data_IF_893400748044
#
_entry.id   IF_893400748044
#
_cell.length_a   1.000
_cell.length_b   1.000
_cell.length_c   1.000
_cell.angle_alpha   90.00
_cell.angle_beta   90.00
_cell.angle_gamma   90.00
#
_symmetry.space_group_name_H-M   'P 1'
#
loop_
_entity.id
_entity.type
_entity.pdbx_description
1 polymer ?
#
# COMPACT_ATOMS: atom_id res chain seq x y z
N UNK A 1 -22.52 -18.11 -86.35
CA UNK A 1 -20.77 -17.51 -85.72
C UNK A 1 -20.90 -17.21 -84.11
N UNK A 2 -20.35 -17.95 -83.92
CA UNK A 2 -20.35 -17.84 -82.14
C UNK A 2 -19.48 -17.03 -81.90
N UNK A 3 -19.95 -15.56 -81.32
CA UNK A 3 -19.34 -14.37 -80.61
C UNK A 3 -18.51 -14.78 -79.12
N UNK A 4 -17.08 -15.09 -79.25
CA UNK A 4 -16.56 -15.21 -78.19
C UNK A 4 -16.28 -13.59 -77.31
N UNK A 5 -17.03 -13.53 -75.60
CA UNK A 5 -16.64 -12.35 -75.04
C UNK A 5 -15.22 -12.04 -74.64
N UNK A 6 -15.16 -11.08 -75.33
CA UNK A 6 -13.31 -10.34 -74.93
C UNK A 6 -12.82 -10.26 -73.94
N UNK A 7 -14.07 -10.32 -72.78
CA UNK A 7 -13.75 -9.51 -71.43
C UNK A 7 -14.27 -10.47 -70.15
N UNK A 8 -13.82 -11.05 -69.37
CA UNK A 8 -13.93 -11.98 -68.22
C UNK A 8 -14.46 -10.47 -67.15
N UNK A 9 -15.33 -10.70 -66.59
CA UNK A 9 -15.54 -10.04 -65.30
C UNK A 9 -15.08 -10.35 -64.49
N UNK A 10 -14.23 -9.43 -63.53
CA UNK A 10 -13.06 -9.64 -62.66
C UNK A 10 -14.19 -10.21 -61.09
N UNK A 11 -13.57 -11.29 -60.73
CA UNK A 11 -14.20 -11.86 -59.61
C UNK A 11 -14.03 -11.17 -58.27
N UNK A 12 -15.26 -10.61 -57.50
CA UNK A 12 -15.12 -9.63 -56.20
C UNK A 12 -14.68 -10.61 -54.77
N UNK A 13 -13.20 -10.62 -54.75
CA UNK A 13 -12.83 -11.04 -53.39
C UNK A 13 -13.52 -10.83 -52.22
N UNK A 14 -14.19 -9.66 -52.05
CA UNK A 14 -14.29 -8.77 -51.24
C UNK A 14 -15.58 -9.89 -49.48
N UNK A 15 -16.17 -10.84 -50.03
CA UNK A 15 -16.57 -11.52 -49.03
C UNK A 15 -15.83 -12.38 -48.26
N UNK A 16 -14.70 -12.92 -49.20
CA UNK A 16 -13.17 -13.58 -48.50
C UNK A 16 -12.68 -12.92 -47.36
N UNK A 17 -12.27 -11.91 -48.62
CA UNK A 17 -11.51 -10.59 -47.51
C UNK A 17 -12.31 -10.23 -45.64
N UNK A 18 -13.27 -10.30 -45.83
CA UNK A 18 -14.32 -9.89 -44.94
C UNK A 18 -13.96 -10.94 -44.15
N UNK A 19 -14.07 -11.92 -44.20
CA UNK A 19 -14.59 -13.46 -43.54
C UNK A 19 -13.19 -13.73 -42.80
N UNK A 20 -12.08 -13.53 -43.68
CA UNK A 20 -10.73 -13.62 -42.91
C UNK A 20 -10.43 -12.54 -41.95
N UNK A 21 -10.61 -11.06 -42.28
CA UNK A 21 -10.31 -10.23 -41.22
C UNK A 21 -10.90 -10.77 -39.62
N UNK A 22 -12.29 -11.15 -40.19
CA UNK A 22 -13.17 -11.37 -38.78
C UNK A 22 -12.11 -12.58 -37.71
N UNK A 23 -11.71 -13.98 -38.94
CA UNK A 23 -11.13 -14.91 -38.24
C UNK A 23 -9.73 -14.68 -37.23
N UNK A 24 -9.19 -13.22 -38.15
CA UNK A 24 -7.98 -12.90 -37.57
C UNK A 24 -7.97 -11.70 -35.79
N UNK A 25 -9.57 -11.10 -36.26
CA UNK A 25 -9.80 -10.47 -34.84
C UNK A 25 -10.21 -11.23 -33.83
N UNK A 26 -10.95 -12.33 -33.96
CA UNK A 26 -11.48 -13.29 -33.20
C UNK A 26 -10.03 -14.00 -32.73
N UNK A 27 -9.22 -14.36 -33.25
CA UNK A 27 -7.72 -15.36 -32.89
C UNK A 27 -7.09 -14.26 -32.04
N UNK A 28 -6.89 -12.59 -31.95
CA UNK A 28 -6.14 -11.88 -31.41
C UNK A 28 -7.07 -11.75 -29.76
N UNK A 29 -8.28 -11.82 -29.97
CA UNK A 29 -8.90 -11.69 -28.25
C UNK A 29 -8.91 -12.92 -27.58
N UNK A 30 -8.86 -13.85 -28.45
CA UNK A 30 -8.32 -15.05 -27.67
C UNK A 30 -6.74 -15.26 -27.24
N UNK A 31 -5.76 -14.46 -27.95
CA UNK A 31 -4.39 -14.50 -27.33
C UNK A 31 -4.32 -13.78 -26.55
N UNK A 32 -5.25 -12.54 -26.35
CA UNK A 32 -5.16 -11.73 -25.29
C UNK A 32 -5.73 -11.83 -23.88
N UNK A 33 -7.06 -13.25 -24.22
CA UNK A 33 -7.75 -13.77 -22.79
C UNK A 33 -6.89 -14.92 -21.84
N UNK A 34 -5.84 -15.41 -23.03
CA UNK A 34 -5.00 -16.54 -22.34
C UNK A 34 -3.66 -15.63 -21.57
N UNK A 35 -3.23 -14.56 -22.14
CA UNK A 35 -1.84 -13.99 -21.44
C UNK A 35 -2.51 -13.08 -20.13
N UNK A 36 -3.20 -12.75 -19.91
CA UNK A 36 -3.83 -11.74 -18.92
C UNK A 36 -3.89 -12.69 -17.83
N UNK A 37 -4.56 -13.70 -17.90
CA UNK A 37 -4.17 -14.89 -16.82
C UNK A 37 -2.84 -15.26 -15.97
N UNK A 38 -2.09 -15.12 -16.61
CA UNK A 38 -0.71 -15.37 -16.00
C UNK A 38 -1.08 -14.14 -14.89
N UNK A 39 -0.70 -15.22 -13.55
CA UNK A 39 -0.60 -14.39 -12.12
C UNK A 39 0.64 -14.34 -12.04
N UNK A 40 1.36 -12.70 -11.98
CA UNK A 40 2.44 -12.23 -11.54
C UNK A 40 2.64 -12.14 -10.10
N UNK A 41 3.14 -13.55 -9.37
CA UNK A 41 3.57 -13.50 -8.10
C UNK A 41 4.91 -14.66 -7.95
N UNK A 42 5.24 -14.32 -7.21
CA UNK A 42 6.78 -15.01 -6.47
C UNK A 42 5.91 -15.77 -5.29
N UNK A 43 5.88 -16.83 -4.92
CA UNK A 43 5.64 -17.60 -3.74
C UNK A 43 6.92 -17.36 -3.29
N UNK A 44 7.55 -16.79 -2.12
CA UNK A 44 8.50 -16.68 -1.27
C UNK A 44 7.97 -18.17 -0.33
N UNK A 45 8.80 -19.46 -0.27
CA UNK A 45 8.35 -19.93 0.85
C UNK A 45 8.93 -19.68 2.29
N UNK A 46 8.28 -19.59 3.39
CA UNK A 46 8.26 -19.80 5.12
C UNK A 46 9.64 -20.07 5.07
N UNK A 47 10.50 -19.36 5.91
CA UNK A 47 11.84 -19.62 5.97
C UNK A 47 11.65 -19.91 7.64
N UNK A 48 11.58 -21.00 8.03
CA UNK A 48 11.60 -21.10 9.65
C UNK A 48 12.57 -20.89 10.49
N UNK A 49 13.68 -20.37 9.85
CA UNK A 49 15.18 -20.37 10.34
C UNK A 49 14.93 -19.35 10.90
N UNK A 50 15.55 -19.28 12.00
CA UNK A 50 15.70 -17.29 12.92
C UNK A 50 17.08 -16.76 11.78
N UNK A 51 16.93 -15.65 11.15
CA UNK A 51 17.65 -14.97 10.14
C UNK A 51 18.77 -14.53 11.03
N UNK A 52 18.70 -14.00 11.93
CA UNK A 52 20.12 -13.42 12.57
C UNK A 52 19.88 -13.85 14.50
N UNK A 53 20.78 -14.67 14.49
CA UNK A 53 21.22 -14.70 16.57
C UNK A 53 22.00 -13.24 17.18
N UNK A 54 21.10 -12.48 17.69
CA UNK A 54 21.45 -11.46 18.26
C UNK A 54 22.13 -12.08 19.77
N UNK A 55 23.82 -12.13 19.47
CA UNK A 55 24.71 -12.63 21.11
C UNK A 55 24.09 -11.96 22.21
N UNK A 56 24.23 -12.55 23.17
CA UNK A 56 23.87 -11.94 24.56
C UNK A 56 25.01 -10.55 24.76
N UNK A 57 26.21 -10.90 24.33
CA UNK A 57 27.35 -9.90 24.39
C UNK A 57 27.36 -9.20 23.19
N UNK A 58 27.70 -8.26 22.52
CA UNK A 58 27.90 -7.63 21.34
C UNK A 58 29.27 -7.34 21.53
N UNK A 59 30.80 -7.73 22.16
CA UNK A 59 31.73 -7.16 22.08
C UNK A 59 31.73 -5.99 22.21
N UNK A 60 31.27 -5.09 22.63
CA UNK A 60 31.65 -3.80 22.58
C UNK A 60 32.36 -3.55 24.19
N UNK A 61 32.53 -2.04 24.15
CA UNK A 61 33.10 -1.58 25.99
C UNK A 61 32.36 -1.66 26.59
N UNK A 62 32.26 -2.82 27.92
CA UNK A 62 31.71 -2.37 29.24
C UNK A 62 31.74 -1.34 30.01
N UNK A 63 30.33 -0.45 30.13
CA UNK A 63 31.00 0.59 30.55
C UNK A 63 30.69 0.17 32.15
N UNK A 64 31.52 1.28 32.56
CA UNK A 64 31.45 0.59 34.23
C UNK A 64 30.24 1.61 34.72
N UNK A 65 29.32 1.06 35.73
CA UNK A 65 28.28 1.62 36.25
C UNK A 65 26.80 1.88 35.20
N UNK A 66 26.85 0.64 34.62
CA UNK A 66 25.38 0.63 33.94
C UNK A 66 23.93 0.96 34.96
N UNK A 67 24.16 0.32 35.84
CA UNK A 67 23.67 0.05 37.40
C UNK A 67 23.37 1.41 38.14
N UNK A 68 24.12 2.68 37.96
CA UNK A 68 23.95 3.70 38.32
C UNK A 68 23.07 4.71 38.08
N UNK A 69 21.98 4.62 38.31
CA UNK A 69 20.89 5.63 37.39
C UNK A 69 21.51 7.56 38.06
N UNK A 70 22.18 7.93 36.65
CA UNK A 70 22.65 8.53 36.97
C UNK A 70 21.39 9.63 36.59
N UNK A 71 20.70 10.69 37.67
CA UNK A 71 20.13 12.15 38.14
C UNK A 71 20.00 12.82 36.74
N UNK A 72 18.97 12.11 35.94
CA UNK A 72 18.68 13.03 34.85
C UNK A 72 17.22 13.78 35.55
N UNK A 73 17.83 14.74 36.11
CA UNK A 73 16.45 15.87 36.91
C UNK A 73 16.52 16.67 35.68
N UNK A 74 15.78 16.93 34.73
CA UNK A 74 15.47 17.67 33.42
C UNK A 74 14.69 16.36 32.45
N UNK A 75 13.32 16.20 33.28
CA UNK A 75 12.70 15.87 31.69
C UNK A 75 11.32 16.89 31.65
N UNK A 76 12.14 17.89 30.31
CA UNK A 76 11.11 18.63 29.77
C UNK A 76 9.97 18.15 29.93
N UNK A 77 8.58 18.45 30.55
CA UNK A 77 7.63 18.10 30.74
C UNK A 77 7.18 18.40 29.00
N UNK A 78 7.22 17.68 27.84
CA UNK A 78 6.89 17.44 26.69
C UNK A 78 5.40 18.01 27.26
N UNK A 79 4.41 18.93 26.93
CA UNK A 79 3.20 19.48 27.15
C UNK A 79 2.46 18.55 25.82
N UNK A 80 2.01 17.29 26.65
CA UNK A 80 1.32 16.25 25.98
C UNK A 80 0.05 16.55 25.71
N UNK A 81 0.17 17.46 24.65
CA UNK A 81 -1.45 17.94 24.02
C UNK A 81 -2.21 16.55 24.56
N UNK A 82 -3.13 16.76 25.14
CA UNK A 82 -4.21 15.82 25.64
C UNK A 82 -4.84 15.19 23.52
N UNK A 83 -3.88 14.57 23.15
CA UNK A 83 -4.23 13.70 22.09
C UNK A 83 -5.05 12.51 22.73
N UNK A 84 -6.55 12.28 22.71
CA UNK A 84 -7.74 11.49 23.19
C UNK A 84 -7.16 9.80 22.53
N UNK A 85 -6.11 9.14 23.10
CA UNK A 85 -5.82 7.73 23.14
C UNK A 85 -7.29 6.99 23.10
N UNK A 86 -7.89 7.21 22.23
CA UNK A 86 -8.96 6.30 21.80
C UNK A 86 -8.13 4.76 22.03
N UNK A 87 -8.99 4.30 22.77
CA UNK A 87 -8.28 2.76 23.24
C UNK A 87 -8.24 1.73 22.35
N UNK A 88 -9.08 1.79 21.69
CA UNK A 88 -9.68 0.71 20.79
C UNK A 88 -9.36 0.64 19.53
N UNK A 89 -8.22 1.53 19.05
CA UNK A 89 -7.61 0.92 17.32
C UNK A 89 -7.03 -0.44 17.67
N UNK A 90 -7.08 -1.26 16.52
CA UNK A 90 -6.29 -2.62 16.90
C UNK A 90 -5.64 -2.62 15.11
N UNK A 91 -6.25 -2.39 13.98
CA UNK A 91 -5.25 -2.20 12.88
C UNK A 91 -5.76 -1.14 12.51
N UNK A 92 -5.14 -0.41 11.92
CA UNK A 92 -5.35 0.70 10.46
C UNK A 92 -3.93 0.71 9.67
N UNK A 93 -4.55 1.84 8.64
CA UNK A 93 -3.57 2.10 7.42
C UNK A 93 -2.83 3.19 7.38
N UNK A 94 -1.40 3.13 7.57
CA UNK A 94 -0.77 4.22 7.26
C UNK A 94 -0.34 5.06 6.35
N UNK A 95 -0.67 6.26 6.55
CA UNK A 95 -0.76 7.09 5.30
C UNK A 95 0.38 7.83 5.27
N UNK A 96 1.03 8.41 6.44
CA UNK A 96 1.93 9.31 6.59
C UNK A 96 3.04 8.74 7.77
N UNK A 97 4.16 8.95 8.17
CA UNK A 97 4.88 8.85 9.45
C UNK A 97 5.63 10.42 9.09
N UNK A 98 6.18 11.20 10.52
CA UNK A 98 7.27 12.22 10.23
C UNK A 98 7.04 12.24 11.35
N UNK A 99 7.93 12.93 11.60
CA UNK A 99 9.02 13.58 13.35
C UNK A 99 7.92 14.72 13.77
N UNK A 100 7.86 15.60 12.67
CA UNK A 100 7.49 17.37 12.81
C UNK A 100 5.54 17.00 12.36
N UNK A 101 5.50 17.35 13.76
CA UNK A 101 3.41 17.10 13.79
C UNK A 101 2.76 17.62 12.55
N UNK A 102 3.58 19.12 12.65
CA UNK A 102 3.13 19.94 11.50
C UNK A 102 2.76 19.58 10.31
N UNK A 103 4.06 18.34 9.92
CA UNK A 103 3.62 18.26 8.41
C UNK A 103 3.01 17.07 8.34
N UNK A 104 1.99 16.61 9.48
CA UNK A 104 1.21 15.72 9.53
C UNK A 104 -0.08 16.18 9.13
N UNK A 105 -0.71 17.08 9.92
CA UNK A 105 -1.28 18.33 9.55
C UNK A 105 -1.79 18.74 8.55
N UNK A 106 -0.53 19.15 7.94
CA UNK A 106 -0.80 19.84 6.68
C UNK A 106 -1.05 18.52 4.98
N UNK A 107 -0.66 17.53 5.50
CA UNK A 107 -0.79 16.65 5.15
C UNK A 107 -2.24 15.87 5.05
N UNK A 108 -2.95 15.55 6.22
CA UNK A 108 -4.14 15.62 6.48
C UNK A 108 -5.03 16.85 5.76
N UNK A 109 -4.92 18.14 6.25
CA UNK A 109 -5.48 19.17 5.21
C UNK A 109 -5.56 19.00 3.95
N UNK A 110 -4.19 18.35 2.97
CA UNK A 110 -4.13 18.50 1.60
C UNK A 110 -4.68 17.18 0.91
N UNK A 111 -4.76 16.17 1.59
CA UNK A 111 -5.88 14.78 1.38
C UNK A 111 -7.52 15.00 1.78
N UNK A 112 -7.63 16.16 2.99
CA UNK A 112 -9.17 16.02 3.51
C UNK A 112 -9.72 17.45 2.56
N UNK A 113 -9.34 18.58 2.02
CA UNK A 113 -9.88 19.80 1.22
C UNK A 113 -10.07 19.59 0.05
N UNK A 114 -10.22 17.81 -0.82
CA UNK A 114 -10.65 18.25 -2.01
C UNK A 114 -11.91 18.48 -1.99
N UNK A 115 -12.98 19.03 -2.62
CA UNK A 115 -14.14 19.09 -2.27
C UNK A 115 -14.67 17.40 -3.39
N UNK A 116 -14.02 16.46 -3.75
CA UNK A 116 -13.75 15.64 -4.14
C UNK A 116 -13.55 14.52 -3.66
N UNK A 117 -13.05 14.79 -1.95
CA UNK A 117 -11.95 13.35 -1.42
C UNK A 117 -13.07 12.61 -0.86
N UNK A 118 -13.05 11.16 -1.24
CA UNK A 118 -13.26 9.85 -0.69
C UNK A 118 -12.94 10.07 1.17
N UNK A 119 -12.11 10.86 1.53
CA UNK A 119 -11.12 10.44 2.27
C UNK A 119 -12.75 11.61 3.58
N UNK A 120 -12.85 11.12 4.95
CA UNK A 120 -13.24 11.72 6.13
C UNK A 120 -12.17 12.39 7.32
N UNK A 121 -12.35 13.27 7.59
CA UNK A 121 -11.00 13.54 8.43
C UNK A 121 -11.46 12.92 9.91
N UNK A 122 -12.88 12.65 10.37
CA UNK A 122 -13.13 11.79 11.61
C UNK A 122 -12.83 10.23 11.39
N UNK A 123 -12.28 10.08 9.85
CA UNK A 123 -11.74 8.38 10.01
C UNK A 123 -10.18 8.49 9.81
N UNK A 124 -9.75 9.61 10.54
CA UNK A 124 -7.97 9.74 10.29
C UNK A 124 -7.74 9.29 12.18
N UNK A 125 -6.70 8.88 12.43
CA UNK A 125 -6.24 8.90 13.91
C UNK A 125 -4.66 9.47 13.59
N UNK A 126 -4.33 10.19 14.86
CA UNK A 126 -2.83 10.26 15.02
C UNK A 126 -2.11 9.90 16.41
N UNK A 127 -1.39 9.33 16.14
CA UNK A 127 -0.71 8.30 17.00
C UNK A 127 0.85 8.74 17.20
N UNK A 128 1.39 8.83 18.19
CA UNK A 128 2.47 8.69 18.67
C UNK A 128 3.35 8.29 19.24
N UNK A 129 4.33 7.52 18.90
CA UNK A 129 5.73 6.74 19.35
C UNK A 129 7.00 7.49 20.20
N UNK A 130 6.87 7.25 20.94
CA UNK A 130 7.86 8.50 22.30
C UNK A 130 9.01 7.65 22.34
N UNK A 131 10.53 7.45 21.65
CA UNK A 131 11.38 6.51 21.94
C UNK A 131 12.80 7.39 21.87
N UNK A 132 13.83 7.01 22.77
CA UNK A 132 15.24 7.39 22.82
C UNK A 132 15.96 7.90 21.74
N UNK A 133 15.42 8.07 20.45
CA UNK A 133 15.80 9.07 19.12
C UNK A 133 14.96 10.25 19.13
N UNK A 134 13.59 10.42 19.77
CA UNK A 134 12.26 11.21 19.48
C UNK A 134 10.94 10.77 19.62
N UNK A 135 10.04 11.34 19.13
CA UNK A 135 8.77 11.17 18.83
C UNK A 135 8.41 11.11 17.40
N UNK A 136 8.31 10.02 16.76
CA UNK A 136 6.97 10.23 15.96
C UNK A 136 5.57 9.92 15.80
N UNK A 137 5.45 10.83 14.93
CA UNK A 137 3.54 10.60 14.44
C UNK A 137 3.46 10.01 13.48
N UNK A 138 2.28 9.28 13.31
CA UNK A 138 1.93 8.70 12.55
C UNK A 138 0.44 8.79 12.30
N UNK A 139 -0.02 8.89 10.81
CA UNK A 139 -1.44 9.21 10.25
C UNK A 139 -1.74 8.20 9.90
N UNK A 140 -3.13 7.80 10.53
CA UNK A 140 -3.93 6.32 10.42
C UNK A 140 -5.00 6.36 10.33
N UNK A 141 -5.38 5.53 8.93
CA UNK A 141 -6.98 5.99 8.76
C UNK A 141 -7.40 4.27 8.68
N UNK A 142 -8.84 5.03 9.18
CA UNK A 142 -9.99 3.65 9.98
C UNK A 142 -9.34 2.95 10.68
N UNK A 143 -10.28 2.34 11.59
CA UNK A 143 -10.31 1.06 12.12
C UNK A 143 -10.53 -0.31 12.56
N UNK A 144 -9.72 -1.28 12.18
CA UNK A 144 -10.21 -2.41 11.30
C UNK A 144 -9.78 -3.23 12.65
N UNK A 145 -10.77 -4.58 13.15
CA UNK A 145 -10.63 -5.50 13.54
C UNK A 145 -9.61 -6.46 13.21
N UNK A 146 -9.40 -6.66 12.13
CA UNK A 146 -8.79 -7.86 12.15
C UNK A 146 -7.41 -7.51 10.76
N UNK A 147 -6.63 -7.79 10.32
CA UNK A 147 -5.39 -7.54 9.50
C UNK A 147 -6.28 -7.78 7.96
N UNK A 148 -6.80 -8.93 7.98
CA UNK A 148 -7.41 -9.33 6.90
C UNK A 148 -8.84 -8.06 6.11
N UNK A 149 -9.36 -7.80 7.12
CA UNK A 149 -10.04 -6.38 7.08
C UNK A 149 -9.11 -5.30 6.14
N UNK A 150 -8.29 -4.39 7.00
CA UNK A 150 -7.55 -3.90 6.36
C UNK A 150 -6.92 -3.56 5.14
N UNK A 151 -6.32 -5.41 4.77
CA UNK A 151 -5.75 -5.53 3.30
C UNK A 151 -6.76 -5.46 2.56
N UNK A 152 -8.04 -6.30 3.28
CA UNK A 152 -9.21 -6.36 1.85
C UNK A 152 -9.68 -4.54 1.22
N UNK A 153 -9.73 -3.70 2.49
CA UNK A 153 -10.22 -2.32 2.26
C UNK A 153 -8.90 -1.64 1.34
N UNK A 154 -7.77 -2.10 1.82
CA UNK A 154 -7.03 -1.39 0.83
C UNK A 154 -6.60 -1.89 -0.64
N UNK A 155 -6.76 -3.37 -0.77
CA UNK A 155 -7.27 -3.57 -2.22
C UNK A 155 -8.30 -3.06 -2.97
N UNK A 156 -9.39 -3.14 -2.77
CA UNK A 156 -10.59 -2.46 -2.96
C UNK A 156 -11.00 -1.28 -3.18
N UNK A 157 -10.77 -0.25 -2.11
CA UNK A 157 -10.51 1.30 -2.23
C UNK A 157 -9.53 2.20 -1.95
N UNK A 158 -8.50 1.59 -2.24
CA UNK A 158 -7.02 2.68 -1.90
C UNK A 158 -6.25 2.40 -2.99
N UNK A 159 -6.66 1.78 -4.38
CA UNK A 159 -6.08 2.03 -5.55
C UNK A 159 -5.08 3.02 -5.90
N UNK A 160 -5.44 4.32 -5.24
CA UNK A 160 -4.24 5.40 -5.12
C UNK A 160 -2.82 5.63 -4.64
N UNK A 161 -3.05 4.60 -3.53
CA UNK A 161 -2.10 4.58 -2.32
C UNK A 161 -0.86 3.56 -2.92
N UNK A 162 0.39 4.05 -3.73
CA UNK A 162 1.44 3.35 -4.12
C UNK A 162 1.78 2.03 -2.95
N UNK A 163 1.47 2.11 -1.61
CA UNK A 163 2.19 1.17 -0.39
C UNK A 163 1.10 1.12 0.31
N UNK A 164 0.33 0.19 0.39
CA UNK A 164 -0.53 0.50 1.66
C UNK A 164 -0.05 -0.04 2.74
N UNK A 165 0.53 0.05 3.84
CA UNK A 165 1.11 0.10 5.03
C UNK A 165 -0.48 -0.18 6.20
N UNK A 166 -0.11 -1.46 6.35
CA UNK A 166 -1.07 -2.12 7.52
C UNK A 166 -0.12 -2.44 8.70
N UNK A 167 -0.54 -1.22 9.79
CA UNK A 167 -0.25 -1.21 10.86
C UNK A 167 -0.90 -1.82 12.13
N UNK A 168 -0.42 -2.97 12.73
CA UNK A 168 -1.29 -3.43 14.19
C UNK A 168 -0.73 -2.04 15.43
N UNK A 169 -1.63 -1.80 15.66
CA UNK A 169 -1.52 -0.15 16.49
C UNK A 169 -1.43 -0.89 17.71
N UNK A 170 -1.80 -2.67 17.84
CA UNK A 170 -1.89 -2.54 20.27
C UNK A 170 -0.56 -3.54 20.16
N UNK A 171 0.72 -2.64 19.11
CA UNK A 171 2.11 -2.88 19.51
C UNK A 171 2.92 -2.05 20.19
N UNK A 172 2.20 -0.98 19.91
CA UNK A 172 2.82 0.87 20.06
C UNK A 172 2.54 0.96 21.85
#
# INVERSE_FOLDING_TARGET
MNSRSLFKKRKSYRKIIISVSFLLILFFFIYFFIFKNEKKFIIIPDNPDVFYVIPEDRGGEKVLNLDKKSLNTITENITQNNIEKRDDLLFSIQFLTDSEIENIYKYLQKITSFDESIYSINDFYILALTSELGIEYFLLYKNFITRLDAKNYCINFLHKIDNCLIVDTTKF
#
